data_IF_564235228783
#
_entry.id   IF_564235228783
#
_cell.length_a   1.000
_cell.length_b   1.000
_cell.length_c   1.000
_cell.angle_alpha   90.00
_cell.angle_beta   90.00
_cell.angle_gamma   90.00
#
_symmetry.space_group_name_H-M   'P 1'
#
loop_
_entity.id
_entity.type
_entity.pdbx_description
1 polymer ?
#
# COMPACT_ATOMS: atom_id res chain seq x y z
N UNK A 1 5.14 11.70 14.40
CA UNK A 1 4.29 10.74 14.20
C UNK A 1 4.75 10.29 12.47
N UNK A 2 5.41 8.97 12.55
CA UNK A 2 5.91 8.87 11.03
C UNK A 2 5.09 8.35 10.38
N UNK A 3 4.72 9.53 9.03
CA UNK A 3 3.54 9.28 8.14
C UNK A 3 4.10 8.16 6.92
N UNK A 4 3.93 7.46 7.69
CA UNK A 4 3.95 5.84 6.45
C UNK A 4 2.76 5.36 6.94
N UNK A 5 0.88 5.41 5.15
CA UNK A 5 0.36 4.84 5.97
C UNK A 5 0.85 3.16 5.21
N UNK A 6 0.72 2.16 6.36
CA UNK A 6 0.51 0.93 5.81
C UNK A 6 -0.86 0.33 5.55
N UNK A 7 -0.33 -0.20 4.26
CA UNK A 7 -1.89 -1.01 3.85
C UNK A 7 -1.92 -2.42 4.47
N UNK A 8 -3.49 -2.62 5.08
CA UNK A 8 -3.58 -3.98 6.03
C UNK A 8 -3.83 -4.93 5.18
N UNK A 9 -4.20 -4.80 4.22
CA UNK A 9 -4.45 -5.62 2.99
C UNK A 9 -4.57 -5.53 1.28
N UNK A 10 -4.15 -6.85 0.89
CA UNK A 10 -3.77 -6.98 -0.23
C UNK A 10 -4.81 -6.10 -1.49
N UNK A 11 -5.10 -5.22 -2.36
CA UNK A 11 -6.34 -4.88 -2.96
C UNK A 11 -6.40 -5.94 -3.96
N UNK A 12 -5.42 -6.85 -4.23
CA UNK A 12 -5.47 -7.69 -5.22
C UNK A 12 -6.65 -8.67 -4.99
N UNK A 13 -6.19 -9.84 -3.60
CA UNK A 13 -6.63 -11.30 -3.07
C UNK A 13 -6.65 -11.01 -1.69
N UNK A 14 -6.86 -9.97 -1.11
CA UNK A 14 -7.50 -9.41 0.76
C UNK A 14 -6.49 -10.23 1.71
N UNK A 15 -5.27 -10.83 1.16
CA UNK A 15 -4.20 -11.11 1.88
C UNK A 15 -3.42 -10.48 3.10
N UNK A 16 -2.84 -10.44 3.84
CA UNK A 16 -2.52 -9.11 5.12
C UNK A 16 -0.74 -9.58 5.10
N UNK A 17 -0.38 -10.69 4.47
CA UNK A 17 1.13 -10.45 4.35
C UNK A 17 1.75 -9.73 3.54
N UNK A 18 1.73 -8.28 3.61
CA UNK A 18 2.45 -6.92 3.06
C UNK A 18 3.78 -6.65 3.58
N UNK A 19 4.49 -7.09 2.41
CA UNK A 19 6.30 -6.11 2.75
C UNK A 19 6.17 -5.16 2.31
N UNK A 20 6.80 -3.62 2.77
CA UNK A 20 7.54 -2.69 1.42
C UNK A 20 8.90 -3.40 0.83
N UNK A 21 8.76 -2.96 -0.29
CA UNK A 21 9.77 -2.59 -1.29
C UNK A 21 10.16 -1.86 -1.37
N UNK A 22 11.73 -2.02 -1.82
CA UNK A 22 12.40 -0.65 -2.13
C UNK A 22 12.27 0.16 -3.27
N UNK A 23 12.09 -0.04 -4.35
CA UNK A 23 11.38 0.66 -5.66
C UNK A 23 10.64 0.21 -5.81
N UNK A 24 9.80 0.63 -6.89
CA UNK A 24 9.48 2.09 -6.65
C UNK A 24 9.07 2.98 -4.96
N UNK A 25 9.18 4.21 -4.79
CA UNK A 25 8.39 4.73 -3.38
C UNK A 25 7.38 4.34 -2.80
N UNK A 26 7.37 3.91 -2.13
CA UNK A 26 6.25 3.56 -1.08
C UNK A 26 5.41 2.43 -1.85
N UNK A 27 5.99 1.68 -2.63
CA UNK A 27 5.82 0.39 -3.18
C UNK A 27 5.70 -0.93 -2.13
N UNK A 28 4.94 -1.97 -2.49
CA UNK A 28 4.21 -3.02 -1.13
C UNK A 28 4.55 -4.32 -2.18
N UNK A 29 4.53 -5.00 -1.65
CA UNK A 29 4.47 -6.46 -2.49
C UNK A 29 3.40 -7.88 -1.29
N UNK A 30 2.67 -7.94 -1.84
CA UNK A 30 1.64 -9.35 -1.26
C UNK A 30 2.66 -10.75 -1.51
N UNK A 31 2.66 -11.15 -0.63
CA UNK A 31 3.62 -12.96 -0.45
C UNK A 31 2.69 -13.96 -1.24
N UNK A 32 1.58 -13.50 -1.02
CA UNK A 32 0.36 -14.46 -1.21
C UNK A 32 -0.24 -14.70 -3.19
N UNK A 33 -0.18 -13.33 -3.58
CA UNK A 33 -0.19 -13.16 -4.84
C UNK A 33 0.74 -12.77 -5.44
N UNK A 34 1.94 -12.24 -5.28
CA UNK A 34 3.30 -11.88 -6.20
C UNK A 34 3.07 -10.42 -6.84
N UNK A 35 1.92 -9.69 -6.42
CA UNK A 35 1.67 -8.29 -6.54
C UNK A 35 2.64 -7.27 -6.25
N UNK A 36 3.07 -6.19 -7.19
CA UNK A 36 3.22 -5.34 -6.27
C UNK A 36 2.85 -4.14 -6.39
N UNK A 37 2.27 -3.11 -5.47
CA UNK A 37 1.82 -1.96 -5.43
C UNK A 37 1.92 -0.73 -5.22
N UNK A 38 1.68 0.42 -5.10
CA UNK A 38 2.19 1.65 -4.34
C UNK A 38 0.64 2.53 -3.66
N UNK A 39 1.55 2.79 -2.63
CA UNK A 39 0.45 3.76 -1.61
C UNK A 39 0.77 4.84 -1.73
N UNK A 40 -0.20 5.96 -2.48
CA UNK A 40 -0.01 7.45 -2.87
C UNK A 40 -1.19 8.11 -1.70
N UNK A 41 -0.90 8.65 -0.82
CA UNK A 41 -1.82 10.14 -0.50
C UNK A 41 -1.98 10.96 -1.26
N UNK A 42 -3.25 11.47 -1.82
CA UNK A 42 -3.47 12.54 -3.13
C UNK A 42 -4.15 13.61 -2.45
N UNK A 43 -4.92 13.36 -1.68
CA UNK A 43 -5.27 14.29 -0.75
C UNK A 43 -7.09 14.45 -0.07
N UNK A 44 -7.29 15.17 0.72
CA UNK A 44 -8.10 14.76 1.33
C UNK A 44 -9.74 15.56 0.36
N UNK A 45 -10.66 14.67 -0.12
CA UNK A 45 -11.78 14.95 -0.65
C UNK A 45 -12.62 15.18 0.59
N UNK A 46 -12.88 17.03 0.30
CA UNK A 46 -13.97 17.75 0.88
C UNK A 46 -14.62 18.15 -0.09
N UNK A 47 -15.63 17.68 -0.19
CA UNK A 47 -17.13 18.01 -0.80
C UNK A 47 -17.79 18.82 0.05
N UNK A 48 -18.41 19.99 -0.61
CA UNK A 48 -19.09 21.01 0.03
C UNK A 48 -20.69 20.19 0.60
#
# INVERSE_FOLDING_TARGET
MSERAVPMYCPYCGDEDLRPEEEPHAAWRCAACCRVFTVKFVGLVVTK
#
